data_IF_597439087704
#
_entry.id   IF_597439087704
#
_cell.length_a   1.000
_cell.length_b   1.000
_cell.length_c   1.000
_cell.angle_alpha   90.00
_cell.angle_beta   90.00
_cell.angle_gamma   90.00
#
_symmetry.space_group_name_H-M   'P 1'
#
loop_
_entity.id
_entity.type
_entity.pdbx_description
1 polymer ?
#
# COMPACT_ATOMS: atom_id res chain seq x y z
N UNK A 1 -15.83 -46.95 9.75
CA UNK A 1 -16.61 -46.47 8.94
C UNK A 1 -17.12 -44.93 9.27
N UNK A 2 -16.57 -44.03 8.70
CA UNK A 2 -16.84 -42.61 9.35
C UNK A 2 -17.68 -41.71 8.33
N UNK A 3 -18.86 -41.65 8.51
CA UNK A 3 -19.74 -40.70 7.72
C UNK A 3 -19.37 -39.16 7.29
N UNK A 4 -18.99 -39.26 5.77
CA UNK A 4 -19.16 -37.87 5.26
C UNK A 4 -20.06 -37.23 4.83
N UNK A 5 -20.40 -36.34 6.02
CA UNK A 5 -21.60 -35.31 5.55
C UNK A 5 -20.85 -34.32 4.78
N UNK A 6 -21.78 -34.18 3.36
CA UNK A 6 -21.51 -33.14 2.81
C UNK A 6 -21.98 -32.36 2.86
N UNK A 7 -21.50 -31.20 2.90
CA UNK A 7 -21.90 -29.32 3.23
C UNK A 7 -22.17 -29.60 1.67
N UNK A 8 -23.59 -29.45 1.86
CA UNK A 8 -23.90 -28.64 0.86
C UNK A 8 -24.60 -26.96 0.52
N UNK A 9 -23.35 -26.11 0.28
CA UNK A 9 -24.31 -24.97 0.01
C UNK A 9 -25.01 -24.37 -1.08
N UNK A 10 -26.07 -24.10 0.25
CA UNK A 10 -27.46 -23.37 -0.19
C UNK A 10 -27.90 -22.20 -0.24
N UNK A 11 -27.86 -21.56 -1.65
CA UNK A 11 -27.85 -19.88 -1.25
C UNK A 11 -29.39 -19.60 -0.87
N UNK A 12 -29.19 -18.50 -0.01
CA UNK A 12 -30.78 -18.26 0.42
C UNK A 12 -30.93 -18.15 1.64
N UNK A 13 -30.33 -18.01 2.73
CA UNK A 13 -30.87 -17.02 4.19
C UNK A 13 -30.62 -15.58 4.68
N UNK A 14 -31.59 -15.79 5.21
CA UNK A 14 -31.38 -13.92 5.56
C UNK A 14 -30.12 -14.16 6.84
N UNK A 15 -30.31 -15.17 7.19
CA UNK A 15 -28.74 -15.32 8.41
C UNK A 15 -27.61 -14.92 8.26
N UNK A 16 -27.17 -15.69 6.89
CA UNK A 16 -26.19 -15.16 6.37
C UNK A 16 -25.85 -13.87 5.71
N UNK A 17 -26.42 -12.91 5.61
CA UNK A 17 -25.90 -11.38 5.88
C UNK A 17 -25.62 -11.12 6.44
N UNK A 18 -25.66 -11.43 8.24
CA UNK A 18 -25.37 -10.99 9.21
C UNK A 18 -24.24 -11.45 9.30
N UNK A 19 -24.23 -13.02 8.98
CA UNK A 19 -22.93 -13.51 8.97
C UNK A 19 -21.63 -12.85 8.92
N UNK A 20 -20.95 -12.90 10.65
CA UNK A 20 -19.24 -12.31 10.28
C UNK A 20 -18.45 -12.09 9.06
N UNK A 21 -18.80 -13.59 8.57
CA UNK A 21 -17.71 -13.70 7.34
C UNK A 21 -18.45 -13.17 5.94
N UNK A 22 -19.94 -13.16 5.76
CA UNK A 22 -20.18 -12.65 4.92
C UNK A 22 -19.78 -10.91 4.59
N UNK A 23 -20.17 -10.22 6.06
CA UNK A 23 -20.11 -9.04 6.27
C UNK A 23 -18.80 -8.97 6.18
N UNK A 24 -17.86 -9.41 6.36
CA UNK A 24 -16.54 -9.00 6.15
C UNK A 24 -16.20 -9.18 4.64
N UNK A 25 -16.23 -10.70 3.83
CA UNK A 25 -16.81 -10.27 2.86
C UNK A 25 -16.71 -9.24 1.69
N UNK A 26 -18.32 -8.54 2.43
CA UNK A 26 -19.02 -7.39 1.78
C UNK A 26 -18.32 -6.16 2.18
N UNK A 27 -17.93 -6.36 2.96
CA UNK A 27 -16.97 -5.04 3.13
C UNK A 27 -15.96 -5.00 2.11
N UNK A 28 -14.96 -6.35 2.44
CA UNK A 28 -13.61 -6.07 1.52
C UNK A 28 -14.18 -5.75 -0.09
N UNK A 29 -15.37 -6.67 -0.41
CA UNK A 29 -15.79 -5.93 -2.15
C UNK A 29 -16.08 -4.78 -1.70
N UNK A 30 -16.96 -4.14 -1.08
CA UNK A 30 -17.27 -2.79 -1.00
C UNK A 30 -15.95 -1.90 -0.89
N UNK A 31 -15.10 -1.72 -0.16
CA UNK A 31 -13.24 -1.25 -0.51
C UNK A 31 -13.15 -1.36 -1.80
N UNK A 32 -12.76 -2.51 -2.16
CA UNK A 32 -12.19 -2.06 -3.10
C UNK A 32 -13.03 -1.77 -4.45
N UNK A 33 -14.33 -2.39 -4.35
CA UNK A 33 -14.85 -1.31 -5.50
C UNK A 33 -14.74 -0.03 -5.38
N UNK A 34 -14.80 0.53 -3.94
CA UNK A 34 -14.70 1.91 -3.95
C UNK A 34 -13.99 2.60 -4.22
N UNK A 35 -12.59 1.46 -4.21
CA UNK A 35 -11.01 1.97 -4.53
C UNK A 35 -11.05 2.16 -5.82
N UNK A 36 -11.38 1.20 -6.51
CA UNK A 36 -11.34 1.03 -7.91
C UNK A 36 -12.22 2.34 -8.28
N UNK A 37 -13.24 3.00 -8.11
CA UNK A 37 -14.51 3.34 -8.46
C UNK A 37 -13.58 5.41 -8.69
N UNK A 38 -13.50 5.54 -7.03
CA UNK A 38 -13.02 6.38 -6.68
C UNK A 38 -11.61 6.49 -7.20
N UNK A 39 -10.76 5.62 -7.37
CA UNK A 39 -9.12 6.46 -8.65
C UNK A 39 -9.50 6.27 -10.07
N UNK A 40 -10.46 5.68 -10.62
CA UNK A 40 -10.81 5.48 -11.46
C UNK A 40 -12.33 7.27 -12.13
N UNK A 41 -13.06 7.52 -11.57
CA UNK A 41 -13.48 8.80 -11.28
C UNK A 41 -12.56 9.86 -10.65
N UNK A 42 -12.23 9.85 -10.23
CA UNK A 42 -11.08 10.97 -9.70
C UNK A 42 -9.74 11.05 -10.61
N UNK A 43 -9.54 10.04 -11.70
CA UNK A 43 -8.53 10.51 -12.78
C UNK A 43 -9.31 11.46 -13.66
N UNK A 44 -10.50 11.52 -14.10
CA UNK A 44 -11.36 11.60 -14.77
C UNK A 44 -11.63 13.26 -14.02
N UNK A 45 -11.86 13.80 -13.33
CA UNK A 45 -11.96 14.72 -12.36
C UNK A 45 -10.50 15.70 -12.75
N UNK A 46 -9.36 15.01 -12.33
CA UNK A 46 -8.29 15.64 -12.84
C UNK A 46 -7.57 16.03 -14.02
N UNK A 47 -7.67 15.12 -14.82
CA UNK A 47 -7.90 15.20 -16.35
C UNK A 47 -8.72 16.38 -16.84
N UNK A 48 -9.53 16.38 -16.40
CA UNK A 48 -11.03 17.87 -16.60
C UNK A 48 -10.50 18.93 -16.27
N UNK A 49 -9.88 19.29 -14.54
CA UNK A 49 -9.43 20.09 -14.28
C UNK A 49 -7.68 20.46 -15.09
N UNK A 50 -6.83 19.64 -15.55
CA UNK A 50 -5.58 19.92 -16.19
C UNK A 50 -5.60 20.04 -17.07
N UNK A 51 -6.73 19.92 -17.86
CA UNK A 51 -6.61 20.35 -19.52
C UNK A 51 -8.12 21.43 -19.59
N UNK A 52 -8.41 22.09 -18.52
CA UNK A 52 -9.34 23.37 -18.85
C UNK A 52 -9.41 24.18 -19.64
N UNK A 53 -8.22 24.50 -19.95
CA UNK A 53 -8.13 25.88 -21.12
C UNK A 53 -8.32 25.24 -22.55
N UNK A 54 -8.39 23.77 -22.98
CA UNK A 54 -8.28 22.62 -24.01
C UNK A 54 -9.57 21.97 -23.99
N UNK A 55 -10.61 22.57 -23.07
CA UNK A 55 -11.70 21.80 -22.84
C UNK A 55 -12.95 21.91 -23.65
N UNK A 56 -12.55 23.19 -24.73
CA UNK A 56 -13.37 23.15 -26.05
C UNK A 56 -13.81 21.98 -26.98
N UNK A 57 -12.32 21.18 -26.68
CA UNK A 57 -12.38 20.34 -27.36
C UNK A 57 -11.39 19.13 -26.54
N UNK A 58 -11.82 17.65 -26.23
CA UNK A 58 -11.35 16.79 -26.46
C UNK A 58 -10.86 15.97 -25.08
N UNK A 59 -11.19 15.90 -23.77
CA UNK A 59 -10.76 15.86 -22.29
C UNK A 59 -10.85 14.18 -22.67
N UNK A 60 -11.52 13.34 -23.46
CA UNK A 60 -11.78 12.38 -23.00
C UNK A 60 -11.64 11.39 -24.57
N UNK A 61 -11.79 11.91 -25.58
CA UNK A 61 -11.91 11.86 -26.41
C UNK A 61 -10.66 12.14 -27.54
N UNK A 62 -9.18 11.94 -26.87
CA UNK A 62 -7.94 11.84 -27.37
C UNK A 62 -7.11 10.28 -26.94
N UNK A 63 -6.82 9.66 -27.74
CA UNK A 63 -5.99 8.28 -27.28
C UNK A 63 -5.32 8.71 -26.12
N UNK A 64 -5.06 9.68 -25.97
CA UNK A 64 -4.10 10.07 -24.66
C UNK A 64 -4.51 10.28 -23.29
N UNK A 65 -6.14 10.70 -23.48
CA UNK A 65 -6.61 10.63 -22.19
C UNK A 65 -7.05 9.36 -21.50
N UNK A 66 -7.53 8.32 -22.70
CA UNK A 66 -8.14 7.59 -22.55
C UNK A 66 -7.02 6.79 -22.23
N UNK A 67 -5.46 6.59 -22.28
CA UNK A 67 -4.86 6.09 -22.06
C UNK A 67 -4.26 6.26 -20.43
N UNK A 68 -4.27 7.29 -20.26
CA UNK A 68 -3.78 7.82 -18.55
C UNK A 68 -5.03 7.11 -17.86
N UNK A 69 -6.46 7.26 -18.52
CA UNK A 69 -7.50 6.72 -17.73
C UNK A 69 -7.33 5.38 -17.34
N UNK A 70 -6.44 4.73 -18.79
CA UNK A 70 -6.47 2.92 -18.56
C UNK A 70 -5.46 2.85 -17.23
N UNK A 71 -4.44 3.27 -17.78
CA UNK A 71 -2.78 3.35 -16.66
C UNK A 71 -3.46 3.34 -15.11
N UNK A 72 -4.57 4.41 -14.63
CA UNK A 72 -4.47 4.92 -13.82
C UNK A 72 -5.85 3.70 -12.83
N UNK A 73 -6.34 3.20 -13.87
CA UNK A 73 -7.39 2.19 -13.73
C UNK A 73 -6.73 0.42 -13.17
N UNK A 74 -5.98 0.65 -13.87
CA UNK A 74 -4.81 -0.95 -14.17
C UNK A 74 -3.69 -1.20 -12.84
N UNK A 75 -2.99 0.81 -12.49
CA UNK A 75 -2.62 0.57 -11.22
C UNK A 75 -3.12 0.55 -10.03
N UNK A 76 -4.93 1.07 -10.23
CA UNK A 76 -5.96 0.89 -9.07
C UNK A 76 -6.33 -0.40 -8.62
N UNK A 77 -6.29 -1.18 -9.49
CA UNK A 77 -7.10 -2.42 -9.41
C UNK A 77 -5.93 -3.44 -9.42
N UNK A 78 -4.71 -3.22 -9.47
CA UNK A 78 -3.43 -4.27 -9.47
C UNK A 78 -3.03 -4.21 -7.92
N UNK A 79 -3.22 -2.46 -7.34
CA UNK A 79 -3.19 -2.29 -5.76
C UNK A 79 -4.10 -2.66 -4.94
N UNK A 80 -5.57 -2.72 -5.46
CA UNK A 80 -6.51 -3.71 -4.41
C UNK A 80 -6.43 -4.72 -4.62
N UNK A 81 -6.04 -5.74 -5.62
CA UNK A 81 -6.25 -7.07 -5.89
C UNK A 81 -4.46 -7.32 -4.95
N UNK A 82 -3.63 -6.32 -5.45
CA UNK A 82 -2.77 -6.99 -3.98
C UNK A 82 -2.91 -6.63 -2.64
N UNK A 83 -3.79 -5.60 -2.32
CA UNK A 83 -4.12 -5.55 -1.09
C UNK A 83 -4.69 -6.68 -0.33
N UNK A 84 -5.81 -7.20 -1.01
CA UNK A 84 -6.74 -8.32 -0.85
C UNK A 84 -5.69 -9.59 -0.57
N UNK A 85 -4.59 -9.76 -1.86
CA UNK A 85 -4.01 -11.05 -1.21
C UNK A 85 -3.16 -10.86 -0.18
N UNK A 86 -2.67 -10.15 -0.03
CA UNK A 86 -1.69 -9.52 1.22
C UNK A 86 -2.24 -10.04 2.19
N UNK A 87 -3.71 -8.99 2.67
CA UNK A 87 -4.31 -9.64 3.77
C UNK A 87 -4.95 -10.86 4.16
N UNK A 88 -5.20 -11.72 3.18
CA UNK A 88 -5.21 -13.32 2.85
C UNK A 88 -4.23 -13.85 3.03
N UNK A 89 -3.05 -13.39 2.80
CA UNK A 89 -2.05 -14.02 2.78
C UNK A 89 -1.53 -14.01 4.31
N UNK A 90 -1.61 -12.55 5.44
CA UNK A 90 -1.43 -12.18 7.06
C UNK A 90 -2.15 -13.32 7.49
N UNK A 91 -3.57 -13.32 7.17
CA UNK A 91 -4.78 -14.37 7.75
C UNK A 91 -4.37 -16.02 7.54
N UNK A 92 -3.88 -16.55 6.54
CA UNK A 92 -3.25 -17.80 6.48
C UNK A 92 -2.05 -17.70 7.04
N UNK A 93 -0.94 -16.96 7.42
CA UNK A 93 -0.25 -17.26 7.85
C UNK A 93 -0.62 -17.61 9.83
N UNK A 94 -1.89 -16.30 9.86
CA UNK A 94 -1.82 -16.63 11.29
C UNK A 94 -2.69 -17.91 11.74
N UNK A 95 -3.08 -18.26 10.99
CA UNK A 95 -3.87 -19.61 11.12
C UNK A 95 -3.47 -20.48 11.49
N UNK A 96 -2.31 -20.57 10.11
CA UNK A 96 -1.22 -21.84 9.83
C UNK A 96 -0.66 -21.89 11.51
N UNK A 97 0.14 -20.62 12.10
CA UNK A 97 0.67 -20.27 12.96
C UNK A 97 0.09 -20.96 14.40
N UNK A 98 -0.96 -20.60 14.46
CA UNK A 98 -2.22 -21.05 15.46
C UNK A 98 -2.70 -22.73 15.69
N UNK A 99 -2.46 -23.04 14.15
CA UNK A 99 -2.36 -24.82 14.08
C UNK A 99 -0.91 -25.09 14.55
N UNK A 100 -0.21 -24.78 14.45
CA UNK A 100 1.67 -25.27 14.40
C UNK A 100 1.59 -24.74 15.86
N UNK A 101 0.84 -24.20 17.05
CA UNK A 101 1.31 -23.94 18.37
C UNK A 101 -0.13 -24.67 18.96
N UNK A 102 -0.50 -25.82 18.83
CA UNK A 102 -2.07 -26.22 19.18
C UNK A 102 -2.62 -25.41 19.62
N UNK A 103 -2.83 -24.40 18.94
CA UNK A 103 -4.20 -23.28 19.14
C UNK A 103 -3.83 -21.87 20.01
N UNK A 104 -2.84 -21.69 20.29
CA UNK A 104 -2.35 -20.24 21.08
C UNK A 104 -2.42 -19.56 20.10
N UNK A 105 -3.44 -18.67 20.62
CA UNK A 105 -3.83 -17.20 19.93
C UNK A 105 -2.63 -15.78 19.64
N UNK A 106 -2.27 -15.49 18.25
CA UNK A 106 -1.31 -14.62 18.33
C UNK A 106 -1.62 -13.18 18.98
N UNK A 107 -0.29 -12.94 19.35
CA UNK A 107 -0.95 -11.47 20.40
C UNK A 107 -1.10 -10.70 19.69
N UNK A 108 -0.80 -10.35 18.63
CA UNK A 108 -1.44 -8.91 17.46
C UNK A 108 -0.30 -7.98 18.25
N UNK A 109 -0.54 -6.88 17.46
CA UNK A 109 -0.23 -5.46 17.98
C UNK A 109 -0.74 -5.19 19.00
N UNK A 110 -0.10 -4.21 19.74
CA UNK A 110 -1.44 -3.34 20.80
C UNK A 110 -0.16 -1.95 21.70
N UNK A 111 -0.61 -1.37 21.65
CA UNK A 111 0.21 0.01 22.67
C UNK A 111 0.47 -0.90 23.93
N UNK A 112 1.73 -0.78 24.36
CA UNK A 112 1.63 -1.11 26.05
C UNK A 112 1.17 -0.37 26.75
N UNK A 113 0.60 -0.82 28.04
CA UNK A 113 -0.27 -0.48 28.91
C UNK A 113 1.23 0.59 29.73
N UNK A 114 0.73 2.09 29.74
CA UNK A 114 1.16 3.46 30.40
C UNK A 114 1.87 4.14 29.39
N UNK A 115 1.29 3.55 27.87
CA UNK A 115 2.10 4.24 26.41
C UNK A 115 0.53 5.09 26.21
N UNK A 116 0.26 6.67 25.95
CA UNK A 116 -1.06 6.89 25.77
C UNK A 116 -0.89 6.27 24.10
N UNK A 117 -2.50 6.31 23.54
CA UNK A 117 -2.29 6.36 22.02
C UNK A 117 -2.03 7.07 21.41
N UNK A 118 -1.89 8.45 21.47
CA UNK A 118 -0.80 9.11 20.66
C UNK A 118 0.56 8.84 20.39
N UNK A 119 1.15 8.48 21.76
CA UNK A 119 2.46 8.76 21.87
C UNK A 119 2.65 7.11 20.22
N UNK A 120 1.70 5.75 20.83
CA UNK A 120 1.74 5.09 19.72
C UNK A 120 1.74 5.18 18.62
N UNK A 121 0.77 6.42 18.34
CA UNK A 121 0.51 6.96 16.69
C UNK A 121 2.00 7.40 16.06
N UNK A 122 2.47 8.70 16.87
CA UNK A 122 3.54 8.73 16.44
C UNK A 122 4.56 8.12 16.06
N UNK A 123 4.63 6.92 17.26
CA UNK A 123 5.81 5.95 17.12
C UNK A 123 5.58 5.25 15.46
N UNK A 124 4.41 4.79 15.45
CA UNK A 124 3.98 3.86 14.25
C UNK A 124 3.91 4.69 12.61
N UNK A 125 3.88 6.15 13.05
CA UNK A 125 4.02 7.27 11.67
C UNK A 125 5.78 7.19 11.68
N UNK A 126 6.61 7.26 12.67
CA UNK A 126 7.87 7.48 12.64
C UNK A 126 8.51 5.82 12.20
N UNK A 127 8.52 5.06 12.56
CA UNK A 127 8.85 3.61 11.73
C UNK A 127 8.25 3.81 10.71
N UNK A 128 7.11 3.72 10.57
CA UNK A 128 6.73 3.57 8.95
C UNK A 128 7.48 4.34 8.20
N UNK A 129 7.74 5.57 8.46
CA UNK A 129 8.95 6.99 7.85
C UNK A 129 10.03 6.27 7.17
N UNK A 130 10.60 5.49 8.79
CA UNK A 130 11.79 5.00 7.88
C UNK A 130 11.85 4.02 7.70
N UNK A 131 11.36 3.17 7.48
CA UNK A 131 10.37 1.75 6.43
C UNK A 131 10.98 2.15 4.73
N UNK A 132 9.35 3.12 4.89
CA UNK A 132 8.99 3.59 3.27
C UNK A 132 10.33 5.02 2.80
N UNK A 133 11.02 5.15 3.72
CA UNK A 133 12.12 6.03 3.26
C UNK A 133 13.28 5.40 2.53
N UNK A 134 13.75 4.16 3.03
CA UNK A 134 15.11 3.41 2.73
C UNK A 134 14.51 2.44 1.77
N UNK A 135 12.83 1.94 1.48
CA UNK A 135 12.04 1.39 0.35
C UNK A 135 12.82 2.28 -1.24
N UNK A 136 12.36 3.89 -0.77
CA UNK A 136 12.61 5.14 -1.82
C UNK A 136 13.95 4.78 -2.50
N UNK A 137 15.00 5.03 -1.41
CA UNK A 137 16.23 5.32 -1.40
C UNK A 137 17.06 4.19 -2.15
N UNK A 138 16.76 2.91 -1.36
CA UNK A 138 17.29 1.55 -2.15
C UNK A 138 16.59 0.94 -3.34
N UNK A 139 15.59 0.94 -3.07
CA UNK A 139 14.58 0.48 -4.33
C UNK A 139 13.83 1.31 -5.55
N UNK A 140 13.61 2.27 -5.74
CA UNK A 140 12.80 3.41 -6.05
C UNK A 140 13.75 4.37 -7.04
N UNK A 141 14.58 4.67 -6.24
CA UNK A 141 15.29 6.17 -6.76
C UNK A 141 15.85 5.82 -7.69
N UNK A 142 16.63 6.26 -9.35
CA UNK A 142 16.91 6.17 -10.35
C UNK A 142 18.45 6.26 -10.17
N UNK A 143 19.05 6.78 -8.82
CA UNK A 143 20.14 7.25 -8.86
C UNK A 143 21.05 6.08 -7.98
N UNK A 144 20.07 5.07 -7.19
CA UNK A 144 20.58 4.00 -6.17
C UNK A 144 21.34 3.35 -6.73
N UNK A 145 22.23 3.11 -7.84
CA UNK A 145 23.38 2.57 -8.50
C UNK A 145 23.86 1.12 -7.93
N UNK A 146 24.70 1.15 -7.57
CA UNK A 146 24.96 -0.16 -7.01
C UNK A 146 24.12 -0.85 -5.28
N UNK A 147 23.35 0.41 -4.75
CA UNK A 147 22.63 0.24 -3.53
C UNK A 147 21.40 -0.72 -3.68
N UNK A 148 20.97 -0.69 -5.13
CA UNK A 148 19.80 -1.34 -5.35
C UNK A 148 20.20 -3.20 -5.28
N UNK A 149 21.19 -3.42 -5.41
CA UNK A 149 21.65 -4.58 -4.81
C UNK A 149 21.24 -5.29 -3.83
N UNK A 150 21.75 -4.37 -2.65
CA UNK A 150 21.45 -4.45 -1.44
C UNK A 150 20.11 -3.99 -0.91
N UNK A 151 19.16 -3.41 -1.41
CA UNK A 151 18.07 -2.93 -1.31
C UNK A 151 16.92 -3.98 -0.17
N UNK A 152 16.87 -5.51 -0.89
CA UNK A 152 16.23 -6.46 0.51
C UNK A 152 16.71 -6.64 1.55
N UNK A 153 17.74 -6.00 1.68
CA UNK A 153 18.95 -6.42 2.86
C UNK A 153 18.36 -5.08 3.78
N UNK A 154 18.79 -4.03 3.32
CA UNK A 154 18.62 -2.55 3.92
C UNK A 154 16.81 -2.53 4.30
N UNK A 155 16.42 -2.95 3.58
CA UNK A 155 14.86 -2.80 4.08
C UNK A 155 14.65 -3.96 5.42
N UNK A 156 14.97 -5.03 5.19
CA UNK A 156 14.98 -5.95 6.58
C UNK A 156 16.05 -5.32 7.89
N UNK A 157 16.50 -4.58 6.96
CA UNK A 157 17.73 -4.22 8.65
C UNK A 157 16.84 -3.17 9.45
N UNK A 158 16.48 -2.45 8.66
CA UNK A 158 15.55 -1.11 9.00
C UNK A 158 14.30 -2.10 9.52
N UNK A 159 13.84 -2.63 9.34
CA UNK A 159 12.39 -3.65 9.92
C UNK A 159 12.65 -4.22 11.22
N UNK A 160 14.33 -4.64 11.39
CA UNK A 160 14.61 -5.39 12.39
C UNK A 160 15.04 -3.71 13.65
N UNK A 161 15.86 -2.69 12.80
CA UNK A 161 15.78 -1.94 14.00
C UNK A 161 15.15 -0.97 14.26
N UNK A 162 13.75 -1.16 13.87
CA UNK A 162 12.59 -0.62 14.47
C UNK A 162 11.94 -1.42 15.00
N UNK A 163 11.91 -2.62 14.64
CA UNK A 163 11.37 -3.44 15.87
C UNK A 163 12.29 -3.38 17.53
N UNK A 164 13.38 -3.41 17.00
CA UNK A 164 14.01 -2.82 18.59
C UNK A 164 14.39 -1.81 19.28
N UNK A 165 13.97 -0.87 18.12
CA UNK A 165 13.13 0.48 19.06
C UNK A 165 11.77 0.41 19.39
N UNK A 166 10.93 0.17 18.90
CA UNK A 166 9.66 0.38 19.06
C UNK A 166 8.83 -0.83 19.38
N UNK A 167 9.14 -2.18 19.56
CA UNK A 167 8.61 -3.49 19.38
C UNK A 167 8.04 -3.46 21.00
N UNK A 168 8.64 -2.69 21.97
CA UNK A 168 8.39 -2.74 23.60
C UNK A 168 7.46 -1.48 23.80
N UNK A 169 6.97 -0.87 22.79
CA UNK A 169 6.15 0.80 22.77
C UNK A 169 4.97 -0.11 22.27
N UNK A 170 4.83 -0.27 20.95
CA UNK A 170 3.76 -0.01 19.93
C UNK A 170 3.60 -1.71 19.24
N UNK A 171 4.55 -2.30 19.43
CA UNK A 171 4.66 -3.75 18.67
C UNK A 171 5.66 -3.56 17.22
N UNK A 172 5.47 -2.33 16.73
CA UNK A 172 6.87 -1.83 15.55
C UNK A 172 5.56 -2.66 14.41
N UNK A 173 4.79 -2.45 14.02
CA UNK A 173 3.91 -3.07 13.03
C UNK A 173 4.47 -2.60 11.77
N UNK A 174 4.35 -0.75 11.59
CA UNK A 174 4.99 -0.76 10.39
C UNK A 174 3.89 -1.00 9.00
N UNK A 175 3.26 -1.86 9.32
CA UNK A 175 2.48 -2.18 8.03
C UNK A 175 0.95 -3.01 8.77
N UNK A 176 -0.03 -2.17 8.07
CA UNK A 176 -1.47 -2.48 8.46
C UNK A 176 -1.81 -3.63 8.49
N UNK A 177 -1.59 -4.71 6.88
CA UNK A 177 -1.63 -5.86 6.71
C UNK A 177 -1.00 -6.77 7.57
N UNK A 178 0.48 -6.37 8.07
CA UNK A 178 0.89 -7.00 9.17
C UNK A 178 -0.26 -7.36 10.68
N UNK A 179 -0.58 -6.00 10.73
CA UNK A 179 -1.18 -5.70 11.62
C UNK A 179 -2.82 -6.29 12.29
N UNK A 180 -3.32 -6.69 11.49
CA UNK A 180 -4.79 -7.09 10.88
C UNK A 180 -4.92 -8.65 10.74
N UNK A 181 -3.78 -9.31 10.40
CA UNK A 181 -3.95 -10.89 10.61
C UNK A 181 -3.92 -11.55 12.16
N UNK A 182 -2.99 -11.32 12.85
CA UNK A 182 -2.92 -11.69 14.49
C UNK A 182 -4.26 -10.50 14.90
N UNK A 183 -4.48 -9.49 14.56
CA UNK A 183 -5.73 -8.77 15.24
C UNK A 183 -7.30 -9.91 14.79
N UNK A 184 -7.23 -10.28 13.68
CA UNK A 184 -8.15 -11.33 13.28
C UNK A 184 -8.32 -12.35 13.88
N UNK A 185 -7.13 -13.01 14.14
CA UNK A 185 -7.23 -14.50 14.42
C UNK A 185 -7.10 -14.50 15.71
N UNK A 186 -6.64 -13.95 16.34
CA UNK A 186 -6.41 -13.57 18.13
C UNK A 186 -7.63 -12.89 18.38
N UNK A 187 -8.39 -12.68 18.04
CA UNK A 187 -9.72 -11.68 18.23
C UNK A 187 -9.31 -10.67 19.27
N UNK A 188 -8.29 -9.86 18.88
CA UNK A 188 -7.66 -8.12 19.54
C UNK A 188 -7.79 -7.34 18.74
N UNK A 189 -8.60 -6.30 19.21
CA UNK A 189 -8.94 -5.18 18.61
C UNK A 189 -8.63 -3.90 18.68
N UNK A 190 -7.58 -3.68 20.45
CA UNK A 190 -7.64 -2.14 20.96
C UNK A 190 -6.36 -1.65 20.14
N UNK A 191 -6.92 -0.38 20.22
CA UNK A 191 -6.20 0.47 19.35
C UNK A 191 -5.90 0.04 18.20
N UNK A 192 -6.86 -0.66 17.46
CA UNK A 192 -6.33 -1.08 16.37
C UNK A 192 -5.70 -0.11 15.19
N UNK A 193 -7.05 0.92 15.24
CA UNK A 193 -6.67 2.12 13.96
C UNK A 193 -5.32 2.81 13.82
N UNK A 194 -4.87 2.50 15.04
CA UNK A 194 -2.97 3.43 15.04
C UNK A 194 -2.14 2.51 14.05
N UNK A 195 -2.51 1.54 13.54
CA UNK A 195 -1.79 0.49 12.63
C UNK A 195 -2.29 0.45 10.95
N UNK A 196 -3.51 1.20 11.21
CA UNK A 196 -4.00 1.79 9.69
C UNK A 196 -3.19 3.13 9.21
N UNK A 197 -3.54 4.10 10.58
CA UNK A 197 -3.68 5.68 10.38
C UNK A 197 -1.89 5.82 10.22
N UNK A 198 -1.21 4.99 11.15
CA UNK A 198 0.21 5.50 11.25
C UNK A 198 0.46 5.43 9.95
N UNK A 199 0.98 4.16 9.79
CA UNK A 199 1.55 3.41 8.55
C UNK A 199 1.13 4.34 7.36
N UNK A 200 -0.39 4.88 6.96
CA UNK A 200 -0.71 5.44 6.07
C UNK A 200 -0.14 7.12 6.14
N UNK A 201 0.40 7.35 7.19
CA UNK A 201 0.67 9.18 7.26
C UNK A 201 2.09 9.09 7.49
N UNK A 202 3.15 7.89 7.69
CA UNK A 202 4.60 7.84 7.58
C UNK A 202 4.85 7.65 6.14
N UNK A 203 4.35 6.92 5.75
CA UNK A 203 4.61 6.44 3.99
C UNK A 203 4.04 7.21 3.29
N UNK A 204 3.03 8.24 3.41
CA UNK A 204 2.64 9.30 2.82
C UNK A 204 3.80 10.41 2.67
N UNK A 205 4.15 10.77 4.00
CA UNK A 205 5.05 11.70 4.34
C UNK A 205 6.55 11.19 3.56
N UNK A 206 7.35 9.90 3.67
CA UNK A 206 8.48 9.76 3.10
C UNK A 206 8.46 9.67 1.97
N UNK A 207 7.19 8.45 1.26
CA UNK A 207 6.98 9.47 -0.39
C UNK A 207 7.13 10.81 -0.72
N UNK A 208 6.19 11.90 -0.21
CA UNK A 208 6.25 13.25 -0.81
C UNK A 208 7.48 13.84 -0.30
N UNK A 209 8.31 13.39 0.65
CA UNK A 209 9.83 13.87 0.70
C UNK A 209 10.85 13.55 -0.19
N UNK A 210 10.87 12.29 0.45
CA UNK A 210 11.79 11.96 -0.96
C UNK A 210 11.18 12.20 -2.73
N UNK A 211 10.15 12.16 -2.52
CA UNK A 211 9.66 12.75 -4.45
C UNK A 211 10.28 14.23 -4.49
N UNK A 212 10.05 15.25 -3.80
CA UNK A 212 9.85 16.66 -4.38
C UNK A 212 11.37 17.25 -3.01
N UNK A 213 12.14 16.28 -2.13
CA UNK A 213 13.01 17.07 -1.96
C UNK A 213 14.76 16.34 -2.18
N UNK A 214 14.54 14.85 -2.84
CA UNK A 214 15.21 14.35 -3.28
C UNK A 214 15.81 13.85 -4.67
N UNK A 215 14.72 13.85 -5.39
CA UNK A 215 14.66 13.18 -6.41
C UNK A 215 14.50 14.93 -7.51
N UNK A 216 15.41 15.80 -7.79
CA UNK A 216 15.10 16.65 -8.49
C UNK A 216 14.71 16.56 -9.78
N UNK A 217 13.70 16.91 -10.39
CA UNK A 217 12.93 17.48 -11.89
C UNK A 217 13.97 17.64 -12.36
N UNK A 218 14.40 17.01 -13.45
CA UNK A 218 15.93 16.93 -14.41
C UNK A 218 15.06 18.30 -15.07
N UNK A 219 15.32 19.70 -15.27
CA UNK A 219 15.15 20.67 -16.15
C UNK A 219 15.87 19.95 -17.31
N UNK A 220 15.17 19.49 -18.55
CA UNK A 220 15.64 18.95 -19.41
C UNK A 220 16.49 20.41 -20.20
N UNK A 221 17.98 20.24 -20.35
CA UNK A 221 18.66 21.26 -20.94
C UNK A 221 18.39 22.07 -21.89
N UNK A 222 18.45 23.28 -22.06
CA UNK A 222 17.62 23.86 -23.32
C UNK A 222 17.83 23.83 -24.47
N UNK A 223 16.86 23.53 -25.02
CA UNK A 223 17.47 22.91 -26.68
C UNK A 223 18.47 23.79 -27.18
N UNK A 224 19.76 23.72 -27.13
CA UNK A 224 20.98 24.05 -28.06
C UNK A 224 20.92 23.33 -29.21
N UNK A 225 20.01 24.28 -29.88
CA UNK A 225 19.59 23.79 -31.53
C UNK A 225 21.33 24.14 -32.17
N UNK A 226 22.12 23.03 -31.92
CA UNK A 226 23.40 23.04 -32.31
C UNK A 226 23.23 22.41 -33.46
N UNK A 227 22.34 23.25 -34.78
CA UNK A 227 23.10 22.70 -35.75
C UNK A 227 24.27 22.97 -36.44
N UNK A 228 25.27 22.10 -36.14
CA UNK A 228 26.25 22.33 -36.56
C UNK A 228 26.80 22.14 -38.24
N UNK A 229 26.84 23.21 -38.83
CA UNK A 229 26.30 23.39 -40.46
C UNK A 229 27.51 21.73 -40.61
N UNK A 230 27.23 21.01 -41.69
CA UNK A 230 27.96 19.92 -42.20
C UNK A 230 29.34 20.77 -42.92
N UNK A 231 30.15 20.53 -42.90
CA UNK A 231 31.26 20.80 -43.85
C UNK A 231 30.98 20.79 -45.63
N UNK A 232 30.71 21.95 -46.17
CA UNK A 232 30.76 21.57 -47.50
C UNK A 232 31.91 20.78 -47.86
N UNK A 233 30.98 19.14 -48.50
CA UNK A 233 32.11 18.20 -49.08
C UNK A 233 32.45 19.09 -50.38
N UNK A 234 33.64 19.62 -50.30
CA UNK A 234 34.09 20.32 -51.57
C UNK A 234 34.25 18.58 -52.61
N UNK A 235 33.32 18.66 -53.92
CA UNK A 235 33.27 17.68 -55.07
C UNK A 235 34.84 18.23 -55.74
#
# INVERSE_FOLDING_TARGET
>A
MATYTRRTYGFGRAGEATHPDSVRAASAEFLSTFVFVFAGEGSLLALDKLYWDTAAHTGTNMPGGLILVAFAHALALFASVSGAINLLGAIVACLLLRLATDGLRPIGFHVTTGVSELHGLVMEIVLTFALVYVVYSTAIDPKRRSIGIIAPLAIGLIVGANILVGGSFDGASMNPTRAFGPALVGWRWHNHWIYWVGPFIGGALAALIYEYMVIPNVKEPPHHSTHQPLVPEDY
#
